data_IF_604941011982
#
_entry.id   IF_604941011982
#
_cell.length_a   1.000
_cell.length_b   1.000
_cell.length_c   1.000
_cell.angle_alpha   90.00
_cell.angle_beta   90.00
_cell.angle_gamma   90.00
#
_symmetry.space_group_name_H-M   'P 1'
#
loop_
_entity.id
_entity.type
_entity.pdbx_description
1 polymer ?
#
# COMPACT_ATOMS: atom_id res chain seq x y z
N UNK A 1 -24.90 2.66 -15.63
CA UNK A 1 -24.81 1.08 -14.98
C UNK A 1 -25.24 1.02 -13.12
N UNK A 2 -26.18 0.50 -13.30
CA UNK A 2 -26.87 -0.25 -11.51
C UNK A 2 -26.59 -1.49 -11.54
N UNK A 3 -25.74 -1.84 -10.59
CA UNK A 3 -25.41 -3.17 -9.68
C UNK A 3 -26.52 -3.19 -8.90
N UNK A 4 -27.37 -4.90 -9.08
CA UNK A 4 -27.48 -5.51 -8.09
C UNK A 4 -26.08 -5.76 -6.63
N UNK A 5 -27.03 -6.11 -5.65
CA UNK A 5 -26.43 -6.61 -4.30
C UNK A 5 -26.22 -8.40 -4.40
N UNK A 6 -25.53 -8.96 -5.66
CA UNK A 6 -25.99 -10.37 -5.64
C UNK A 6 -24.93 -10.14 -6.58
N UNK A 7 -24.38 -11.85 -7.05
CA UNK A 7 -22.77 -12.01 -7.85
C UNK A 7 -23.32 -12.50 -9.27
N UNK A 8 -24.34 -12.72 -9.64
CA UNK A 8 -24.86 -12.30 -10.86
C UNK A 8 -24.94 -11.25 -11.60
N UNK A 9 -25.35 -10.45 -10.88
CA UNK A 9 -25.22 -8.63 -11.19
C UNK A 9 -23.58 -8.18 -11.52
N UNK A 10 -22.75 -8.54 -10.36
CA UNK A 10 -21.53 -8.13 -10.16
C UNK A 10 -20.96 -8.93 -11.52
N UNK A 11 -20.97 -9.99 -11.80
CA UNK A 11 -19.98 -10.73 -12.72
C UNK A 11 -20.38 -10.26 -13.99
N UNK A 12 -21.54 -9.73 -14.41
CA UNK A 12 -22.30 -9.78 -15.56
C UNK A 12 -21.18 -7.86 -16.52
N UNK A 13 -20.41 -6.87 -15.42
CA UNK A 13 -19.59 -6.50 -15.21
C UNK A 13 -18.55 -6.67 -16.75
N UNK A 14 -18.71 -5.57 -17.70
CA UNK A 14 -17.87 -5.88 -18.98
C UNK A 14 -15.76 -5.43 -18.29
N UNK A 15 -15.20 -5.98 -18.38
CA UNK A 15 -13.74 -5.26 -17.97
C UNK A 15 -13.52 -4.65 -19.45
N UNK A 16 -13.45 -3.35 -19.14
CA UNK A 16 -12.84 -2.46 -19.80
C UNK A 16 -12.09 -2.40 -21.07
N UNK A 17 -12.20 -2.69 -22.32
CA UNK A 17 -11.06 -2.84 -23.12
C UNK A 17 -9.91 -2.16 -23.24
N UNK A 18 -9.53 -0.96 -22.80
CA UNK A 18 -8.43 -0.29 -22.58
C UNK A 18 -7.66 -1.04 -21.29
N UNK A 19 -8.26 -1.44 -20.44
CA UNK A 19 -7.30 -2.52 -18.88
C UNK A 19 -6.93 -3.75 -19.79
N UNK A 20 -7.37 -4.07 -20.69
CA UNK A 20 -6.98 -5.29 -21.37
C UNK A 20 -5.83 -5.44 -22.12
N UNK A 21 -5.97 -4.01 -23.00
CA UNK A 21 -4.72 -3.50 -23.93
C UNK A 21 -3.92 -2.77 -23.29
N UNK A 22 -3.70 -2.36 -21.77
CA UNK A 22 -2.79 -1.54 -21.17
C UNK A 22 -1.25 -2.12 -20.69
N UNK A 23 -1.76 -3.44 -20.91
CA UNK A 23 -0.27 -4.55 -20.83
C UNK A 23 0.36 -4.11 -19.71
N UNK A 24 0.48 -2.87 -19.13
CA UNK A 24 1.69 -2.53 -18.16
C UNK A 24 0.98 -1.65 -17.67
N UNK A 25 0.92 -1.88 -16.13
CA UNK A 25 1.17 -1.18 -14.83
C UNK A 25 1.87 -1.16 -13.85
N UNK A 26 1.61 -0.21 -12.71
CA UNK A 26 2.45 -0.11 -11.21
C UNK A 26 1.24 -0.01 -10.91
N UNK A 27 1.45 -0.86 -9.02
CA UNK A 27 1.67 -0.91 -8.22
C UNK A 27 2.47 -0.24 -7.22
N UNK A 28 1.25 0.89 -6.22
CA UNK A 28 2.33 1.59 -5.40
C UNK A 28 2.14 1.25 -4.22
N UNK A 29 2.64 0.26 -2.70
CA UNK A 29 2.50 -0.09 -1.42
C UNK A 29 3.39 1.28 -0.48
N UNK A 30 2.26 2.17 -0.29
CA UNK A 30 2.57 3.49 0.38
C UNK A 30 1.39 3.83 1.47
N UNK A 31 1.81 3.52 2.68
CA UNK A 31 1.02 4.21 3.52
C UNK A 31 2.01 4.61 5.41
N UNK A 32 1.23 4.30 6.15
CA UNK A 32 1.49 4.34 7.58
C UNK A 32 2.90 3.58 8.12
N UNK A 33 2.40 2.15 7.32
CA UNK A 33 4.20 1.38 7.08
C UNK A 33 5.10 1.59 7.00
N UNK A 34 5.34 2.27 5.83
CA UNK A 34 6.34 3.22 5.25
C UNK A 34 7.23 3.99 6.02
N UNK A 35 6.83 4.56 7.41
CA UNK A 35 7.04 5.14 9.06
C UNK A 35 8.22 4.35 9.10
N UNK A 36 7.89 3.33 10.15
CA UNK A 36 9.03 2.60 10.26
C UNK A 36 9.78 1.57 9.09
N UNK A 37 9.23 1.69 8.03
CA UNK A 37 9.86 0.96 6.78
C UNK A 37 10.31 -0.48 7.45
N UNK A 38 9.75 -1.59 8.44
CA UNK A 38 10.60 -2.42 8.33
C UNK A 38 9.51 -3.84 8.50
N UNK A 39 10.41 -4.81 7.78
CA UNK A 39 10.01 -6.59 7.70
C UNK A 39 10.96 -6.86 7.75
N UNK A 40 10.44 -8.44 8.27
CA UNK A 40 11.55 -9.42 8.18
C UNK A 40 11.77 -10.42 6.80
N UNK A 41 12.73 -10.47 6.35
CA UNK A 41 13.16 -10.94 5.32
C UNK A 41 11.84 -12.65 4.82
N UNK A 42 11.22 -11.69 4.00
CA UNK A 42 9.88 -12.85 3.46
C UNK A 42 8.52 -12.73 4.08
N UNK A 43 8.49 -11.24 4.83
CA UNK A 43 7.49 -11.01 5.27
C UNK A 43 7.29 -9.46 3.57
N UNK A 44 5.79 -9.23 4.42
CA UNK A 44 5.60 -7.45 3.57
C UNK A 44 5.40 -7.10 4.44
N UNK A 45 5.95 -5.32 4.31
CA UNK A 45 6.09 -4.55 5.18
C UNK A 45 4.38 -3.18 5.51
N UNK A 46 3.26 -4.17 4.69
CA UNK A 46 2.18 -3.26 4.74
C UNK A 46 1.52 -4.29 6.30
N UNK A 47 1.91 -5.42 6.43
CA UNK A 47 1.40 -5.96 7.28
C UNK A 47 2.34 -6.06 8.82
N UNK A 48 2.74 -4.63 9.42
CA UNK A 48 3.66 -4.47 9.96
C UNK A 48 2.42 -4.02 11.42
N UNK A 49 1.78 -3.06 10.81
CA UNK A 49 0.34 -3.14 12.15
C UNK A 49 -0.12 -4.54 12.46
N UNK A 50 -0.22 -5.55 11.98
CA UNK A 50 -0.97 -7.04 12.27
C UNK A 50 0.36 -7.88 13.02
N UNK A 51 1.37 -7.37 12.83
CA UNK A 51 2.90 -8.21 12.98
C UNK A 51 2.91 -7.74 14.68
N UNK A 52 3.04 -6.48 14.84
CA UNK A 52 3.43 -6.00 16.24
C UNK A 52 2.29 -5.97 17.40
N UNK A 53 1.33 -6.93 16.84
CA UNK A 53 0.04 -7.69 17.71
C UNK A 53 0.71 -9.02 18.18
N UNK A 54 1.56 -9.79 17.67
CA UNK A 54 2.35 -10.70 17.89
C UNK A 54 3.72 -10.49 19.08
N UNK A 55 3.58 -11.20 19.64
CA UNK A 55 4.63 -10.62 21.25
C UNK A 55 5.56 -11.27 20.28
N UNK A 56 5.97 -12.32 19.95
CA UNK A 56 7.07 -13.18 19.12
C UNK A 56 7.87 -12.82 18.03
N UNK A 57 6.88 -11.58 17.90
CA UNK A 57 7.25 -11.48 15.92
C UNK A 57 8.44 -10.90 16.09
N UNK A 58 9.26 -10.67 14.86
CA UNK A 58 10.43 -9.70 14.63
C UNK A 58 9.81 -8.23 14.51
N UNK A 59 9.04 -8.16 13.96
CA UNK A 59 8.25 -6.43 13.74
C UNK A 59 8.32 -6.15 14.77
N UNK A 60 7.39 -6.80 16.19
CA UNK A 60 6.94 -6.66 17.26
C UNK A 60 8.42 -6.12 17.80
N UNK A 61 9.26 -7.03 18.29
CA UNK A 61 10.68 -7.19 18.89
C UNK A 61 11.52 -5.61 18.23
N UNK A 62 11.08 -5.56 16.92
CA UNK A 62 11.92 -4.49 16.24
C UNK A 62 11.09 -2.81 17.03
N UNK A 63 10.27 -2.85 16.63
CA UNK A 63 8.75 -1.72 17.46
C UNK A 63 9.69 -1.36 18.80
N UNK A 64 9.45 -2.56 20.25
CA UNK A 64 9.71 -2.45 21.11
C UNK A 64 11.34 -1.85 21.24
N UNK A 65 11.98 -2.34 20.05
CA UNK A 65 13.60 -1.70 20.70
C UNK A 65 13.49 -0.21 20.09
N UNK A 66 12.76 0.05 19.18
CA UNK A 66 13.18 1.16 18.18
C UNK A 66 12.32 2.62 18.82
N UNK A 67 11.38 2.27 19.26
CA UNK A 67 9.94 2.91 19.60
C UNK A 67 10.07 3.09 21.05
N UNK A 68 9.18 4.74 21.72
CA UNK A 68 8.87 4.79 22.91
C UNK A 68 8.04 3.50 23.61
N UNK A 69 8.16 3.18 24.76
CA UNK A 69 6.72 2.04 25.43
C UNK A 69 5.68 2.29 25.10
N UNK A 70 4.59 1.64 24.65
CA UNK A 70 3.34 2.09 24.65
C UNK A 70 2.81 2.74 22.89
N UNK A 71 3.90 3.19 22.24
CA UNK A 71 3.65 3.35 20.96
C UNK A 71 2.81 2.86 20.01
N UNK A 72 1.87 3.49 19.44
CA UNK A 72 0.79 2.73 18.42
C UNK A 72 0.93 2.51 17.50
N UNK A 73 0.25 1.94 16.18
CA UNK A 73 0.79 2.14 15.07
C UNK A 73 -0.11 3.32 14.28
N UNK A 74 -1.52 3.96 15.19
CA UNK A 74 -1.92 5.54 14.58
C UNK A 74 -0.58 6.42 15.16
N UNK A 75 0.06 6.13 15.93
CA UNK A 75 1.19 7.56 15.93
C UNK A 75 1.91 8.07 14.96
N UNK A 76 2.40 6.77 14.37
CA UNK A 76 2.97 7.51 12.96
C UNK A 76 2.31 7.71 12.02
N UNK A 77 1.02 8.63 12.15
CA UNK A 77 0.54 9.85 11.46
C UNK A 77 1.00 10.79 11.47
N UNK A 78 1.35 11.26 12.83
CA UNK A 78 2.30 12.62 12.76
C UNK A 78 3.76 12.52 11.64
N UNK A 79 4.07 10.91 11.41
CA UNK A 79 5.35 10.93 11.38
C UNK A 79 5.19 10.66 9.29
N UNK A 80 4.23 10.65 9.23
CA UNK A 80 3.71 10.47 7.59
C UNK A 80 3.70 11.99 7.10
N UNK A 81 4.97 12.14 6.63
CA UNK A 81 4.89 13.40 5.76
C UNK A 81 4.58 13.75 4.40
N UNK A 82 5.49 12.63 3.45
CA UNK A 82 5.18 13.01 2.59
C UNK A 82 5.93 13.78 1.83
N UNK A 83 6.94 14.50 2.42
CA UNK A 83 7.72 15.79 2.53
C UNK A 83 9.08 15.78 0.64
N UNK A 84 8.61 14.65 0.28
CA UNK A 84 8.89 14.43 -0.99
C UNK A 84 8.58 14.07 -2.35
N UNK A 85 6.93 13.94 -1.70
CA UNK A 85 5.99 13.62 -2.56
C UNK A 85 5.64 15.00 -3.34
N UNK A 86 5.99 14.71 -4.75
CA UNK A 86 5.03 15.66 -6.35
C UNK A 86 4.53 14.83 -7.02
N UNK A 87 3.18 14.95 -7.20
CA UNK A 87 2.12 14.20 -7.82
C UNK A 87 2.40 14.30 -9.25
N UNK A 88 2.72 15.49 -9.51
CA UNK A 88 3.49 16.12 -11.37
C UNK A 88 4.66 15.25 -11.72
N UNK A 89 5.59 14.94 -10.98
CA UNK A 89 6.97 14.44 -11.22
C UNK A 89 6.78 12.87 -10.86
N UNK A 90 6.03 12.29 -10.21
CA UNK A 90 5.68 10.92 -9.91
C UNK A 90 4.52 10.90 -11.68
N UNK A 91 3.71 11.33 -11.81
CA UNK A 91 2.74 11.04 -13.31
C UNK A 91 3.85 10.82 -14.41
N UNK A 92 4.70 11.70 -14.60
CA UNK A 92 5.54 12.00 -15.88
C UNK A 92 6.86 10.86 -15.88
N UNK A 93 7.06 10.06 -14.05
CA UNK A 93 7.85 8.95 -14.12
C UNK A 93 7.34 7.79 -14.90
N UNK A 94 5.74 7.35 -13.95
CA UNK A 94 5.03 6.71 -14.39
C UNK A 94 4.58 6.66 -16.26
N UNK A 95 4.58 7.77 -16.63
CA UNK A 95 4.40 8.05 -18.21
C UNK A 95 5.27 7.61 -18.97
N UNK A 96 6.54 8.14 -18.34
CA UNK A 96 8.13 7.96 -19.23
C UNK A 96 8.39 6.09 -18.78
N UNK A 97 8.19 5.16 -18.26
CA UNK A 97 8.08 4.26 -17.87
C UNK A 97 7.69 3.32 -18.79
N UNK A 98 6.43 3.83 -19.35
CA UNK A 98 5.27 3.62 -20.46
C UNK A 98 3.81 2.86 -19.38
N UNK A 99 3.95 2.96 -18.03
CA UNK A 99 2.77 2.44 -17.52
C UNK A 99 1.62 2.91 -17.95
N UNK A 100 0.64 2.22 -18.20
CA UNK A 100 -1.10 3.12 -18.25
C UNK A 100 -2.10 3.16 -17.52
N UNK A 101 -1.53 2.69 -16.69
CA UNK A 101 -2.41 2.59 -15.37
C UNK A 101 -1.25 2.49 -13.86
N UNK A 102 -2.15 3.32 -12.43
CA UNK A 102 -1.21 2.76 -11.65
C UNK A 102 -2.46 2.32 -10.42
N UNK A 103 -1.77 1.90 -9.43
CA UNK A 103 -2.52 1.48 -8.74
C UNK A 103 -2.34 1.38 -7.13
N UNK A 104 -2.78 2.13 -6.03
CA UNK A 104 -2.02 2.86 -5.23
C UNK A 104 -2.92 1.56 -4.03
N UNK A 105 -1.82 1.18 -3.07
CA UNK A 105 -1.93 0.23 -1.78
C UNK A 105 -2.12 0.66 -0.88
#
# INVERSE_FOLDING_TARGET
MHYENNWESLNSRHVPDWFADAKFGIFIHWGLYSVPAYTEKGQYAEWYMQQIRDENSAARKFHDRVYAPGTQYEDFVSGFKAELFDADEWAQLFEKSGAKYINLV
#
